data_IF_218084201007
#
_entry.id   IF_218084201007
#
_cell.length_a   1.000
_cell.length_b   1.000
_cell.length_c   1.000
_cell.angle_alpha   90.00
_cell.angle_beta   90.00
_cell.angle_gamma   90.00
#
_symmetry.space_group_name_H-M   'P 1'
#
loop_
_entity.id
_entity.type
_entity.pdbx_description
1 polymer ?
#
# COMPACT_ATOMS: atom_id res chain seq x y z
N UNK A 1 -8.02 2.66 -26.00
CA UNK A 1 -6.74 2.12 -24.89
C UNK A 1 -7.04 1.90 -23.39
N UNK A 2 -8.57 1.73 -23.08
CA UNK A 2 -8.91 1.66 -21.62
C UNK A 2 -8.38 0.63 -21.01
N UNK A 3 -8.28 -0.63 -21.86
CA UNK A 3 -7.96 -1.78 -20.72
C UNK A 3 -7.34 -1.91 -19.44
N UNK A 4 -6.14 -1.39 -19.30
CA UNK A 4 -5.15 -1.45 -18.20
C UNK A 4 -6.07 -0.51 -17.01
N UNK A 5 -6.45 0.50 -17.10
CA UNK A 5 -6.63 1.39 -15.94
C UNK A 5 -7.45 0.89 -15.21
N UNK A 6 -9.00 0.26 -15.82
CA UNK A 6 -10.03 -0.22 -15.72
C UNK A 6 -9.92 -1.52 -14.63
N UNK A 7 -8.41 -2.35 -14.58
CA UNK A 7 -8.24 -3.39 -13.79
C UNK A 7 -7.53 -2.74 -12.73
N UNK A 8 -6.83 -1.65 -12.85
CA UNK A 8 -6.63 -1.24 -11.66
C UNK A 8 -7.06 -0.67 -10.38
N UNK A 9 -8.51 0.06 -10.87
CA UNK A 9 -9.77 0.81 -10.37
C UNK A 9 -10.21 0.01 -9.64
N UNK A 10 -10.19 -1.62 -9.85
CA UNK A 10 -11.08 -2.81 -9.21
C UNK A 10 -10.22 -3.21 -8.26
N UNK A 11 -8.92 -2.68 -8.09
CA UNK A 11 -7.96 -3.43 -7.22
C UNK A 11 -7.92 -2.35 -5.93
N UNK A 12 -8.80 -1.02 -6.27
CA UNK A 12 -8.71 -0.74 -5.00
C UNK A 12 -10.54 -0.99 -4.26
N UNK A 13 -10.30 -1.28 -2.80
CA UNK A 13 -11.38 -1.98 -1.96
C UNK A 13 -12.20 -0.47 -1.47
N UNK A 14 -13.08 -0.12 -2.68
CA UNK A 14 -14.24 1.03 -2.07
C UNK A 14 -15.11 0.45 -1.15
N UNK A 15 -15.69 -0.45 -1.39
CA UNK A 15 -16.30 -1.13 -0.45
C UNK A 15 -15.78 -1.13 1.25
N UNK A 16 -14.56 -1.14 1.61
CA UNK A 16 -13.76 -1.30 2.30
C UNK A 16 -13.96 0.10 3.44
N UNK A 17 -13.36 1.39 2.26
CA UNK A 17 -13.43 2.65 2.20
C UNK A 17 -14.71 3.21 2.59
N UNK A 18 -15.93 2.71 1.99
CA UNK A 18 -17.28 3.03 2.26
C UNK A 18 -17.72 2.65 3.94
N UNK A 19 -17.27 1.27 3.67
CA UNK A 19 -17.67 0.70 5.40
C UNK A 19 -16.59 1.34 6.50
N UNK A 20 -15.48 1.98 5.75
CA UNK A 20 -14.48 2.49 7.70
C UNK A 20 -14.71 3.86 8.14
N UNK A 21 -15.32 4.45 6.94
CA UNK A 21 -15.51 6.02 6.88
C UNK A 21 -16.78 6.42 7.24
N UNK A 22 -17.70 5.15 6.22
CA UNK A 22 -19.31 5.59 6.55
C UNK A 22 -19.72 6.95 5.79
N UNK A 23 -19.85 7.85 6.23
CA UNK A 23 -20.58 9.59 5.68
C UNK A 23 -18.80 10.43 5.57
N UNK A 24 -18.14 10.07 6.51
CA UNK A 24 -16.65 10.86 6.63
C UNK A 24 -16.07 11.03 5.29
N UNK A 25 -16.83 11.44 4.44
CA UNK A 25 -15.41 11.98 3.13
C UNK A 25 -14.32 12.46 3.24
N UNK A 26 -14.59 13.56 4.61
CA UNK A 26 -13.32 14.48 4.87
C UNK A 26 -12.16 13.70 5.33
N UNK A 27 -12.38 12.85 6.25
CA UNK A 27 -11.59 12.02 7.08
C UNK A 27 -11.14 10.84 6.14
N UNK A 28 -11.75 10.39 5.29
CA UNK A 28 -11.45 9.72 4.50
C UNK A 28 -10.43 10.43 2.75
N UNK A 29 -10.81 11.65 2.57
CA UNK A 29 -9.64 12.43 1.66
C UNK A 29 -8.31 12.39 2.94
N UNK A 30 -8.50 13.10 3.88
CA UNK A 30 -7.30 13.49 5.11
C UNK A 30 -6.24 12.37 4.74
N UNK A 31 -6.81 10.96 5.61
CA UNK A 31 -6.37 9.61 5.32
C UNK A 31 -5.60 9.18 3.76
N UNK A 32 -6.17 9.56 2.72
CA UNK A 32 -5.51 9.55 1.34
C UNK A 32 -4.52 10.12 1.29
N UNK A 33 -4.47 11.82 1.27
CA UNK A 33 -3.90 12.85 1.33
C UNK A 33 -2.38 12.47 2.19
N UNK A 34 -2.83 12.27 3.28
CA UNK A 34 -1.67 11.56 4.90
C UNK A 34 -0.74 10.68 3.91
N UNK A 35 -1.52 9.20 3.50
CA UNK A 35 -0.90 8.62 2.85
C UNK A 35 -0.20 8.27 1.95
N UNK A 36 -0.33 9.65 0.72
CA UNK A 36 0.16 9.83 -0.35
C UNK A 36 1.42 10.53 -0.37
N UNK A 37 1.46 11.33 0.47
CA UNK A 37 2.69 12.45 0.94
C UNK A 37 3.67 12.15 2.00
N UNK A 38 3.08 11.02 3.22
CA UNK A 38 3.85 11.23 4.44
C UNK A 38 4.34 9.91 3.81
N UNK A 39 3.04 8.73 3.59
CA UNK A 39 3.20 6.64 4.25
C UNK A 39 4.04 6.39 3.04
N UNK A 40 3.60 7.10 1.94
CA UNK A 40 4.37 6.13 0.56
C UNK A 40 5.68 6.22 0.47
N UNK A 41 6.74 7.23 1.03
CA UNK A 41 7.95 7.46 1.02
C UNK A 41 9.21 6.10 2.04
N UNK A 42 7.92 5.85 2.66
CA UNK A 42 8.63 5.10 4.05
C UNK A 42 8.75 3.91 3.61
N UNK A 43 8.24 3.15 2.23
CA UNK A 43 8.17 2.13 1.52
C UNK A 43 9.35 1.61 1.23
N UNK A 44 9.87 2.58 0.28
CA UNK A 44 10.93 2.44 -0.33
C UNK A 44 12.45 1.96 0.46
N UNK A 45 12.13 2.39 2.00
CA UNK A 45 13.34 1.96 3.21
C UNK A 45 13.27 0.22 2.85
N UNK A 46 12.25 -0.21 2.23
CA UNK A 46 11.78 -2.09 2.37
C UNK A 46 12.91 -2.76 1.70
N UNK A 47 13.50 -2.44 0.48
CA UNK A 47 14.89 -2.82 -0.37
C UNK A 47 15.73 -2.73 0.16
N UNK A 48 16.30 -1.42 0.95
CA UNK A 48 17.28 -1.18 1.59
C UNK A 48 17.94 -2.18 2.73
N UNK A 49 16.45 -2.45 3.24
CA UNK A 49 16.69 -3.48 4.64
C UNK A 49 16.80 -5.07 4.27
N UNK A 50 16.25 -5.13 3.00
CA UNK A 50 16.94 -6.78 2.47
C UNK A 50 17.95 -6.92 2.04
N UNK A 51 18.35 -5.36 1.21
CA UNK A 51 19.94 -5.84 0.92
C UNK A 51 20.98 -5.68 1.98
N UNK A 52 20.42 -5.28 3.13
CA UNK A 52 21.09 -5.01 4.42
C UNK A 52 21.49 -6.22 5.13
N UNK A 53 20.25 -7.05 4.93
CA UNK A 53 19.50 -8.67 5.32
C UNK A 53 19.43 -8.10 6.67
N UNK A 54 18.42 -6.89 7.10
CA UNK A 54 17.97 -6.55 7.97
C UNK A 54 16.68 -7.03 8.71
N UNK A 55 16.47 -8.45 8.84
CA UNK A 55 15.15 -9.09 8.89
C UNK A 55 14.23 -8.54 10.13
N UNK A 56 14.67 -7.75 11.12
CA UNK A 56 13.93 -8.03 12.17
C UNK A 56 13.73 -6.15 12.09
N UNK A 57 14.45 -5.45 11.36
CA UNK A 57 13.78 -3.93 11.16
C UNK A 57 12.99 -4.22 9.54
N UNK A 58 12.96 -5.04 8.57
CA UNK A 58 11.88 -5.65 7.34
C UNK A 58 10.68 -5.89 8.40
N UNK A 59 10.79 -6.44 9.00
CA UNK A 59 9.76 -7.51 9.78
C UNK A 59 8.30 -6.31 10.64
N UNK A 60 9.71 -5.45 11.30
CA UNK A 60 9.06 -4.36 11.89
C UNK A 60 8.01 -2.97 11.55
N UNK A 61 9.06 -2.74 10.03
CA UNK A 61 8.50 -1.53 9.19
C UNK A 61 7.10 -2.21 8.34
N UNK A 62 7.00 -3.30 7.75
CA UNK A 62 6.01 -3.86 7.23
C UNK A 62 5.00 -4.76 8.29
N UNK A 63 5.40 -4.76 9.57
CA UNK A 63 4.04 -4.57 10.54
C UNK A 63 3.46 -3.63 10.86
N UNK A 64 4.41 -2.46 11.11
CA UNK A 64 3.84 -0.52 11.10
C UNK A 64 3.10 -0.29 9.97
N UNK A 65 3.47 -0.61 8.60
CA UNK A 65 2.87 -0.31 7.84
C UNK A 65 2.19 -0.35 7.17
N UNK A 66 1.51 -2.03 7.11
CA UNK A 66 0.30 -2.57 6.76
C UNK A 66 -1.10 -1.91 7.12
N UNK A 67 -1.21 -1.16 8.48
CA UNK A 67 -2.63 -0.71 8.62
C UNK A 67 -2.41 0.56 7.84
N UNK A 68 -1.76 1.69 7.55
CA UNK A 68 -1.86 2.50 6.33
C UNK A 68 -2.71 1.86 4.70
N UNK A 69 -2.13 0.40 4.12
CA UNK A 69 -2.32 0.01 3.45
C UNK A 69 -4.42 0.08 3.63
N UNK A 70 -4.55 -0.90 4.40
CA UNK A 70 -5.89 -1.04 5.11
C UNK A 70 -6.56 0.22 5.18
N UNK A 71 -5.91 1.37 5.66
CA UNK A 71 -7.02 2.43 5.54
C UNK A 71 -7.31 2.82 4.45
N UNK A 72 -6.59 3.21 3.00
CA UNK A 72 -6.83 3.50 1.68
C UNK A 72 -7.61 2.51 1.01
N UNK A 73 -7.85 1.30 1.60
CA UNK A 73 -8.86 0.35 0.90
C UNK A 73 -7.84 -0.43 0.11
N UNK A 74 -6.15 -0.21 0.35
CA UNK A 74 -5.37 -1.37 -0.90
C UNK A 74 -5.09 -2.69 -0.14
N UNK A 75 -6.27 -3.17 0.12
CA UNK A 75 -6.36 -5.12 0.69
C UNK A 75 -5.30 -5.42 -0.32
N UNK A 76 -5.18 -5.60 -1.21
CA UNK A 76 -4.38 -6.64 -1.97
C UNK A 76 -2.49 -6.44 -1.72
N UNK A 77 -2.48 -5.34 -1.27
CA UNK A 77 -1.15 -4.80 -1.17
C UNK A 77 -0.62 -4.90 0.17
N UNK A 78 -1.68 -4.74 1.61
CA UNK A 78 -1.72 -5.00 2.70
C UNK A 78 -1.52 -6.81 2.62
N UNK A 79 -2.14 -7.12 2.40
CA UNK A 79 -1.70 -8.94 2.17
C UNK A 79 -0.14 -8.79 1.67
N UNK A 80 0.23 -8.76 0.24
CA UNK A 80 1.70 -8.82 -0.06
C UNK A 80 2.33 -8.62 1.11
N UNK A 81 2.33 -7.38 2.04
CA UNK A 81 3.33 -6.80 3.06
C UNK A 81 3.22 -7.74 3.69
N UNK A 82 1.93 -8.27 4.72
CA UNK A 82 1.82 -9.42 5.70
C UNK A 82 2.69 -10.65 4.93
N UNK A 83 3.08 -10.72 3.97
CA UNK A 83 3.73 -12.09 3.21
C UNK A 83 4.96 -11.93 3.24
N UNK A 84 5.52 -10.79 3.20
CA UNK A 84 7.16 -9.90 3.19
C UNK A 84 7.43 -10.35 4.31
N UNK A 85 6.76 -10.02 5.52
CA UNK A 85 6.67 -9.87 7.00
C UNK A 85 7.14 -11.57 7.22
N UNK A 86 6.19 -12.48 6.90
CA UNK A 86 5.88 -13.77 7.54
C UNK A 86 7.49 -14.49 6.29
N UNK A 87 7.82 -13.81 5.79
CA UNK A 87 9.08 -14.44 4.61
C UNK A 87 10.44 -13.85 5.71
N UNK A 88 10.47 -12.43 6.22
CA UNK A 88 11.53 -12.35 6.67
C UNK A 88 11.57 -12.94 8.03
N UNK A 89 10.56 -12.82 8.64
CA UNK A 89 10.11 -13.71 10.10
C UNK A 89 10.41 -14.55 9.68
N UNK A 90 10.17 -15.85 9.49
CA UNK A 90 10.20 -17.46 9.37
C UNK A 90 10.91 -18.04 8.83
N UNK A 91 11.87 -17.59 7.97
CA UNK A 91 12.77 -17.97 6.41
C UNK A 91 13.24 -17.57 5.30
N UNK A 92 13.81 -16.32 5.89
CA UNK A 92 14.00 -15.63 4.90
C UNK A 92 14.99 -15.57 3.83
N UNK A 93 14.80 -15.37 3.00
CA UNK A 93 15.55 -15.36 1.65
C UNK A 93 15.82 -14.28 0.73
N UNK A 94 16.93 -13.94 0.56
CA UNK A 94 17.04 -12.88 -0.09
C UNK A 94 16.77 -12.34 -1.51
N UNK A 95 16.64 -13.38 -2.22
CA UNK A 95 16.45 -13.25 -3.68
C UNK A 95 14.96 -13.06 -3.58
N UNK A 96 14.26 -14.41 -2.87
CA UNK A 96 12.64 -14.08 -2.84
C UNK A 96 12.29 -12.61 -2.36
N UNK A 97 12.46 -12.53 -1.20
CA UNK A 97 12.26 -11.44 -0.37
C UNK A 97 12.83 -10.02 -1.57
N UNK A 98 13.66 -10.01 -1.69
CA UNK A 98 13.91 -8.45 -2.54
C UNK A 98 12.51 -8.47 -3.67
N UNK A 99 12.61 -9.58 -4.27
CA UNK A 99 11.50 -9.47 -5.63
C UNK A 99 10.11 -9.25 -5.18
N UNK A 100 10.04 -9.91 -4.15
CA UNK A 100 8.45 -9.81 -3.58
C UNK A 100 8.48 -8.04 -3.38
N UNK A 101 9.62 -7.64 -2.36
CA UNK A 101 9.47 -6.07 -2.27
C UNK A 101 9.81 -4.92 -3.55
N UNK A 102 10.21 -5.53 -4.35
CA UNK A 102 10.40 -4.80 -5.82
C UNK A 102 9.13 -4.93 -6.30
N UNK A 103 8.47 -5.95 -6.37
CA UNK A 103 7.47 -5.97 -7.20
C UNK A 103 6.16 -4.84 -5.99
N UNK A 104 6.41 -5.50 -5.19
CA UNK A 104 4.99 -4.82 -3.92
C UNK A 104 5.49 -2.97 -4.34
N UNK A 105 6.37 -2.52 -4.37
CA UNK A 105 7.03 -0.78 -4.39
C UNK A 105 6.46 -0.84 -5.82
N UNK A 106 6.38 -1.39 -7.01
CA UNK A 106 5.88 -1.15 -7.98
C UNK A 106 4.22 -1.13 -8.06
N UNK A 107 3.82 -2.08 -7.87
CA UNK A 107 2.20 -2.61 -7.34
C UNK A 107 1.68 -0.86 -6.70
N UNK A 108 2.32 -0.30 -5.49
CA UNK A 108 2.31 0.81 -4.88
C UNK A 108 2.64 1.92 -6.05
N UNK A 109 3.18 2.17 -6.34
CA UNK A 109 3.48 3.29 -7.24
C UNK A 109 2.13 3.16 -8.60
N UNK A 110 1.42 2.09 -8.97
CA UNK A 110 0.31 2.03 -10.10
C UNK A 110 -0.74 2.27 -9.12
N UNK A 111 -0.92 1.44 -7.99
CA UNK A 111 -2.09 2.07 -6.74
C UNK A 111 -1.79 3.69 -6.57
N UNK A 112 -0.73 4.01 -6.14
CA UNK A 112 -0.59 5.43 -6.28
C UNK A 112 -1.09 6.56 -6.91
N UNK A 113 -1.20 6.32 -8.27
CA UNK A 113 -2.08 7.21 -9.28
C UNK A 113 -3.33 7.02 -9.44
N UNK A 114 -3.93 5.66 -8.92
CA UNK A 114 -5.33 4.96 -8.48
C UNK A 114 -5.89 5.92 -7.40
N UNK A 115 -5.12 6.02 -6.47
CA UNK A 115 -5.36 6.64 -5.23
C UNK A 115 -5.36 8.36 -5.72
N UNK A 116 -5.07 9.15 -6.34
CA UNK A 116 -4.78 10.10 -6.82
C UNK A 116 -5.90 10.93 -7.55
N UNK A 117 -6.26 10.06 -8.29
CA UNK A 117 -7.66 10.15 -9.30
C UNK A 117 -9.16 9.77 -8.39
N UNK A 118 -9.52 8.86 -7.20
CA UNK A 118 -10.29 8.86 -6.60
C UNK A 118 -10.22 10.28 -5.21
N UNK A 119 -9.12 10.58 -5.12
CA UNK A 119 -9.09 11.55 -3.97
C UNK A 119 -9.29 12.80 -4.66
N UNK A 120 -9.02 12.83 -6.01
CA UNK A 120 -10.09 14.37 -7.05
C UNK A 120 -11.11 13.88 -7.34
N UNK A 121 -12.02 13.01 -7.25
CA UNK A 121 -13.35 12.67 -7.71
C UNK A 121 -14.04 12.70 -6.35
N UNK A 122 -13.62 12.54 -5.22
CA UNK A 122 -13.69 12.76 -4.07
C UNK A 122 -13.72 14.34 -3.63
N UNK A 123 -12.75 15.10 -3.40
CA UNK A 123 -12.55 15.84 -3.35
C UNK A 123 -13.57 17.30 -4.64
N UNK A 124 -13.83 17.09 -5.82
CA UNK A 124 -14.83 17.70 -6.52
C UNK A 124 -16.35 17.50 -6.25
N UNK A 125 -16.67 16.54 -4.88
CA UNK A 125 -18.16 15.88 -4.48
C UNK A 125 -18.57 16.58 -3.46
N UNK A 126 -17.60 17.66 -2.81
CA UNK A 126 -17.85 18.19 -1.43
C UNK A 126 -17.96 20.08 -2.25
#
# INVERSE_FOLDING_TARGET
>A
MSSSIDNLTDQLDRKRLLQFYEDDTEMMISAMEMFLDEVIPNFLELEKLVEQQDWEALTSLTHQMRPWLGMVGLTLLENKLCDIETMAKQSPNLEIIMISCTNFNENLAQMSSVLKMELAELSNKL
#
